data_IF_948424490379
#
_entry.id   IF_948424490379
#
_cell.length_a   1.000
_cell.length_b   1.000
_cell.length_c   1.000
_cell.angle_alpha   90.00
_cell.angle_beta   90.00
_cell.angle_gamma   90.00
#
_symmetry.space_group_name_H-M   'P 1'
#
loop_
_entity.id
_entity.type
_entity.pdbx_description
1 polymer ?
#
# COMPACT_ATOMS: atom_id res chain seq x y z
N UNK A 1 62.62 -6.99 15.08
CA UNK A 1 62.13 -7.90 15.70
C UNK A 1 60.95 -7.44 16.80
N UNK A 2 60.63 -6.56 17.71
CA UNK A 2 59.79 -5.71 18.43
C UNK A 2 59.15 -4.93 17.73
N UNK A 3 59.23 -4.39 16.64
CA UNK A 3 58.27 -3.58 15.67
C UNK A 3 57.29 -4.54 14.92
N UNK A 4 57.44 -5.98 14.65
CA UNK A 4 56.88 -6.78 14.00
C UNK A 4 55.57 -7.20 14.97
N UNK A 5 55.93 -7.24 16.26
CA UNK A 5 55.08 -7.76 17.76
C UNK A 5 53.85 -6.70 18.34
N UNK A 6 54.54 -5.73 17.79
CA UNK A 6 53.58 -4.27 18.29
C UNK A 6 52.81 -3.80 17.13
N UNK A 7 53.14 -4.64 16.08
CA UNK A 7 51.91 -4.16 14.88
C UNK A 7 50.85 -5.09 15.06
N UNK A 8 51.49 -6.54 15.09
CA UNK A 8 50.05 -7.57 15.61
C UNK A 8 49.39 -7.20 16.41
N UNK A 9 49.96 -6.63 17.52
CA UNK A 9 49.25 -6.44 18.94
C UNK A 9 48.14 -5.57 18.69
N UNK A 10 48.68 -4.42 17.73
CA UNK A 10 47.58 -3.26 17.35
C UNK A 10 46.64 -3.42 16.55
N UNK A 11 46.89 -4.92 15.43
CA UNK A 11 45.88 -5.40 14.53
C UNK A 11 44.81 -6.27 15.34
N UNK A 12 45.56 -6.94 16.58
CA UNK A 12 44.55 -7.81 17.35
C UNK A 12 43.53 -7.16 18.23
N UNK A 13 44.30 -5.27 18.63
CA UNK A 13 43.12 -4.50 19.15
C UNK A 13 41.85 -4.18 18.89
N UNK A 14 41.91 -4.40 17.39
CA UNK A 14 41.21 -3.26 16.34
C UNK A 14 40.41 -4.13 15.98
N UNK A 15 40.52 -5.74 16.54
CA UNK A 15 39.19 -6.39 15.52
C UNK A 15 38.20 -6.13 16.88
N UNK A 16 37.18 -5.55 16.07
CA UNK A 16 36.29 -5.73 16.74
C UNK A 16 35.35 -6.98 17.26
N UNK A 17 34.66 -7.17 18.03
CA UNK A 17 34.46 -8.42 18.86
C UNK A 17 32.82 -8.41 17.77
N UNK A 18 33.17 -9.89 17.37
CA UNK A 18 32.35 -10.49 16.19
C UNK A 18 30.58 -10.33 16.73
N UNK A 19 30.06 -9.85 15.92
CA UNK A 19 28.87 -8.95 16.59
C UNK A 19 27.66 -10.24 16.78
N UNK A 20 27.18 -9.93 17.97
CA UNK A 20 26.65 -11.17 18.94
C UNK A 20 25.40 -11.45 17.48
N UNK A 21 25.54 -13.16 17.25
CA UNK A 21 24.26 -13.58 16.25
C UNK A 21 22.88 -12.79 16.48
N UNK A 22 22.03 -12.30 15.55
CA UNK A 22 21.45 -11.86 15.21
C UNK A 22 20.28 -13.32 15.56
N UNK A 23 19.85 -12.56 16.67
CA UNK A 23 18.65 -13.53 17.27
C UNK A 23 17.63 -13.05 16.76
N UNK A 24 16.25 -13.63 15.86
CA UNK A 24 15.40 -13.06 15.54
C UNK A 24 14.43 -12.70 16.90
N UNK A 25 14.31 -11.04 16.54
CA UNK A 25 13.85 -10.08 17.70
C UNK A 25 11.91 -10.81 16.96
N UNK A 26 10.98 -11.10 18.14
CA UNK A 26 9.50 -11.60 18.00
C UNK A 26 9.56 -10.07 18.67
N UNK A 27 8.76 -9.55 17.66
CA UNK A 27 8.15 -8.06 18.06
C UNK A 27 6.43 -8.08 18.36
N UNK A 28 5.99 -7.84 19.58
CA UNK A 28 4.82 -8.31 20.20
C UNK A 28 3.80 -7.16 19.46
N UNK A 29 2.75 -7.63 19.23
CA UNK A 29 2.05 -6.74 17.95
C UNK A 29 0.89 -6.93 18.80
N UNK A 30 0.53 -5.20 19.43
CA UNK A 30 -0.96 -5.21 20.15
C UNK A 30 -1.60 -4.10 19.71
N UNK A 31 -3.02 -4.52 19.29
CA UNK A 31 -4.14 -3.29 19.14
C UNK A 31 -4.67 -2.34 20.13
N UNK A 32 -4.58 -1.29 20.53
CA UNK A 32 -5.34 -0.54 21.47
C UNK A 32 -6.61 0.15 21.04
N UNK A 33 -7.21 0.16 19.53
CA UNK A 33 -8.06 0.89 19.89
C UNK A 33 -9.52 -0.01 20.20
N UNK A 34 -10.60 1.14 20.36
CA UNK A 34 -11.91 0.28 21.25
C UNK A 34 -12.57 0.09 20.05
N UNK A 35 -13.91 -0.92 19.71
CA UNK A 35 -14.76 -0.87 18.83
C UNK A 35 -15.79 0.42 19.09
N UNK A 36 -15.96 0.83 20.07
CA UNK A 36 -17.00 2.18 20.29
C UNK A 36 -16.52 3.51 19.56
N UNK A 37 -15.24 3.85 19.68
CA UNK A 37 -14.26 5.13 18.79
C UNK A 37 -14.19 4.67 17.65
N UNK A 38 -14.01 3.46 16.84
CA UNK A 38 -14.15 3.08 15.27
C UNK A 38 -15.15 3.41 14.99
N UNK A 39 -16.67 2.77 15.44
CA UNK A 39 -17.83 2.96 15.18
C UNK A 39 -18.26 3.88 15.00
N UNK A 40 -17.89 5.81 15.75
CA UNK A 40 -18.57 6.84 15.49
C UNK A 40 -17.56 7.02 14.67
N UNK A 41 -16.16 6.85 14.04
CA UNK A 41 -15.73 7.28 13.20
C UNK A 41 -16.38 6.63 11.78
N UNK A 42 -16.71 5.78 11.57
CA UNK A 42 -17.53 4.87 10.90
C UNK A 42 -18.44 5.48 10.19
N UNK A 43 -19.88 5.48 11.16
CA UNK A 43 -20.70 6.56 10.96
C UNK A 43 -20.61 7.40 10.65
N UNK A 44 -19.70 8.77 10.72
CA UNK A 44 -19.41 9.57 9.96
C UNK A 44 -19.10 9.81 9.14
N UNK A 45 -18.51 9.12 8.62
CA UNK A 45 -17.34 8.72 7.51
C UNK A 45 -18.22 8.05 6.69
N UNK A 46 -19.52 7.37 6.83
CA UNK A 46 -20.28 6.48 6.28
C UNK A 46 -21.34 7.76 5.35
N UNK A 47 -22.15 8.37 6.64
CA UNK A 47 -22.96 9.64 6.12
C UNK A 47 -22.67 10.46 5.20
N UNK A 48 -21.14 10.96 5.36
CA UNK A 48 -20.18 11.92 4.93
C UNK A 48 -20.50 11.40 3.22
N UNK A 49 -19.63 10.12 3.06
CA UNK A 49 -19.74 9.28 2.02
C UNK A 49 -21.13 9.11 1.04
N UNK A 50 -22.11 9.57 1.85
CA UNK A 50 -23.56 8.64 1.35
C UNK A 50 -23.72 10.70 0.53
N UNK A 51 -23.68 11.23 1.18
CA UNK A 51 -24.34 13.34 1.44
C UNK A 51 -23.41 13.03 0.08
N UNK A 52 -21.82 13.21 0.20
CA UNK A 52 -21.37 13.81 -1.07
C UNK A 52 -20.98 12.63 -2.39
N UNK A 53 -21.85 11.53 -2.50
CA UNK A 53 -21.66 10.89 -3.58
C UNK A 53 -20.40 10.41 -3.93
N UNK A 54 -20.11 9.50 -2.80
CA UNK A 54 -18.55 8.85 -2.52
C UNK A 54 -17.35 9.82 -2.53
N UNK A 55 -17.98 11.41 -3.35
CA UNK A 55 -16.33 12.02 -3.18
C UNK A 55 -15.56 12.33 -1.85
N UNK A 56 -16.49 11.64 -0.67
CA UNK A 56 -14.92 12.17 0.29
C UNK A 56 -15.06 10.53 0.98
N UNK A 57 -14.97 9.44 -0.07
CA UNK A 57 -14.16 8.22 0.36
C UNK A 57 -12.82 8.33 0.49
N UNK A 58 -11.88 9.03 -0.15
CA UNK A 58 -10.72 9.12 0.19
C UNK A 58 -10.47 9.25 1.79
N UNK A 59 -11.10 10.41 2.14
CA UNK A 59 -10.75 11.42 3.17
C UNK A 59 -11.10 10.56 4.63
N UNK A 60 -12.59 9.82 4.29
CA UNK A 60 -12.41 8.39 5.36
C UNK A 60 -12.28 7.83 5.03
N UNK A 61 -11.23 6.53 4.12
CA UNK A 61 -10.25 6.03 3.89
C UNK A 61 -8.95 6.20 4.72
N UNK A 62 -8.47 7.67 4.41
CA UNK A 62 -7.56 7.96 5.03
C UNK A 62 -7.79 8.04 6.73
N UNK A 63 -8.72 8.35 7.29
CA UNK A 63 -8.97 8.97 8.71
C UNK A 63 -9.08 7.32 9.09
N UNK A 64 -9.79 6.41 8.47
CA UNK A 64 -9.82 4.62 8.86
C UNK A 64 -8.17 4.48 8.82
N UNK A 65 -7.37 4.49 8.63
CA UNK A 65 -5.95 4.25 8.01
C UNK A 65 -5.29 4.76 9.46
N UNK A 66 -5.34 6.43 9.53
CA UNK A 66 -4.78 6.92 10.66
C UNK A 66 -5.06 6.06 11.93
N UNK A 67 -6.47 5.93 12.32
CA UNK A 67 -6.89 5.04 13.18
C UNK A 67 -6.77 3.79 13.42
N UNK A 68 -6.54 2.47 12.17
CA UNK A 68 -5.73 1.38 12.81
C UNK A 68 -4.59 1.81 12.92
N UNK A 69 -3.62 2.62 12.28
CA UNK A 69 -2.07 2.33 12.28
C UNK A 69 -1.58 3.29 13.47
N UNK A 70 -2.43 4.35 14.31
CA UNK A 70 -1.81 4.70 15.28
C UNK A 70 -2.21 4.03 16.74
N UNK A 71 -2.98 2.83 16.28
CA UNK A 71 -3.82 2.22 17.68
C UNK A 71 -3.26 0.58 17.01
N UNK A 72 -2.03 0.56 16.51
CA UNK A 72 -1.13 -0.62 16.06
C UNK A 72 -0.05 -0.82 17.01
N UNK A 73 0.58 -1.10 17.92
CA UNK A 73 1.89 -1.13 18.63
C UNK A 73 2.56 -2.43 17.86
N UNK A 74 3.72 -2.13 17.56
CA UNK A 74 4.81 -2.80 17.43
C UNK A 74 6.04 -2.47 17.95
N UNK A 75 6.36 -3.39 18.92
CA UNK A 75 7.27 -3.38 20.02
C UNK A 75 7.00 -2.33 21.12
N UNK A 76 5.79 -1.79 21.47
CA UNK A 76 5.36 -1.42 22.28
C UNK A 76 5.00 0.34 21.47
N UNK A 77 5.93 0.70 20.18
CA UNK A 77 5.94 1.75 19.72
C UNK A 77 4.77 1.67 18.84
N UNK A 78 3.60 2.88 18.52
CA UNK A 78 2.26 3.00 17.70
C UNK A 78 2.74 3.35 16.56
N UNK A 79 2.82 2.41 15.12
CA UNK A 79 2.59 2.88 14.07
C UNK A 79 1.91 4.33 13.63
N UNK A 80 3.35 5.39 12.97
CA UNK A 80 2.02 6.63 12.39
C UNK A 80 1.71 6.76 10.81
N UNK A 81 0.84 7.49 10.67
CA UNK A 81 0.23 7.68 8.94
C UNK A 81 -0.01 8.98 9.24
N UNK A 82 1.22 9.36 8.01
CA UNK A 82 1.48 10.64 7.78
C UNK A 82 0.78 10.96 6.38
N UNK A 83 -0.01 10.19 5.56
CA UNK A 83 -0.74 10.07 4.59
C UNK A 83 -1.70 11.57 3.98
N UNK A 84 -1.68 12.60 3.29
CA UNK A 84 -2.36 13.60 2.75
C UNK A 84 -3.15 13.44 2.86
N UNK A 85 -4.84 13.59 2.76
CA UNK A 85 -5.83 12.54 2.05
C UNK A 85 -6.35 13.34 0.86
N UNK A 86 -5.69 14.28 0.67
CA UNK A 86 -5.93 15.39 -0.63
C UNK A 86 -5.00 14.75 -1.87
N UNK A 87 -3.90 13.97 -1.15
CA UNK A 87 -3.23 12.87 -2.50
C UNK A 87 -4.06 11.92 -2.86
N UNK A 88 -4.63 11.47 -1.96
CA UNK A 88 -5.16 10.11 -1.94
C UNK A 88 -6.65 10.66 -2.73
N UNK A 89 -7.21 11.49 -2.95
CA UNK A 89 -8.12 12.40 -2.85
C UNK A 89 -7.85 12.45 -5.08
N UNK A 90 -6.67 13.31 -5.44
CA UNK A 90 -6.34 12.76 -6.41
C UNK A 90 -6.24 11.45 -6.92
N UNK A 91 -5.59 10.44 -6.60
CA UNK A 91 -5.77 9.29 -6.85
C UNK A 91 -6.49 8.65 -7.45
N UNK A 92 -7.64 8.43 -6.47
CA UNK A 92 -9.52 8.31 -5.94
C UNK A 92 -10.10 8.87 -7.44
N UNK A 93 -9.87 10.61 -7.81
CA UNK A 93 -10.40 11.14 -9.30
C UNK A 93 -9.70 10.68 -10.23
N UNK A 94 -8.57 9.82 -10.76
CA UNK A 94 -8.09 9.46 -11.66
C UNK A 94 -8.45 8.20 -11.85
N UNK A 95 -8.89 7.42 -10.82
CA UNK A 95 -9.46 6.02 -10.77
C UNK A 95 -11.35 6.24 -11.61
N UNK A 96 -11.89 7.21 -10.37
CA UNK A 96 -13.39 7.64 -11.11
C UNK A 96 -13.23 8.24 -12.45
N UNK A 97 -12.50 8.96 -12.74
CA UNK A 97 -12.62 9.62 -14.68
C UNK A 97 -12.11 8.16 -15.87
N UNK A 98 -11.39 7.34 -14.84
CA UNK A 98 -11.00 6.10 -16.19
C UNK A 98 -12.29 5.66 -16.23
N UNK A 99 -13.39 4.92 -14.46
CA UNK A 99 -14.37 4.39 -14.55
C UNK A 99 -15.89 4.30 -15.18
N UNK A 100 -15.87 6.00 -15.12
CA UNK A 100 -16.64 7.02 -15.68
C UNK A 100 -16.75 6.93 -17.03
N UNK A 101 -15.16 7.33 -18.00
CA UNK A 101 -14.78 7.34 -19.36
C UNK A 101 -14.83 5.78 -19.60
N UNK A 102 -14.87 4.78 -18.85
CA UNK A 102 -14.89 3.35 -19.45
C UNK A 102 -16.42 2.85 -20.01
N UNK A 103 -17.16 3.63 -19.13
CA UNK A 103 -18.80 3.55 -18.93
C UNK A 103 -19.13 3.79 -19.92
N UNK A 104 -19.08 5.58 -20.14
CA UNK A 104 -19.05 6.27 -21.47
C UNK A 104 -19.32 5.47 -22.50
N UNK A 105 -17.66 5.09 -23.21
CA UNK A 105 -17.63 4.54 -24.15
C UNK A 105 -17.92 3.38 -24.21
N UNK A 106 -18.30 2.26 -23.38
CA UNK A 106 -19.42 1.38 -23.40
C UNK A 106 -20.79 1.13 -24.02
N UNK A 107 -21.16 2.87 -23.17
CA UNK A 107 -22.68 3.06 -23.74
C UNK A 107 -23.02 3.40 -25.01
N UNK A 108 -22.11 4.58 -25.67
CA UNK A 108 -21.91 5.35 -26.65
C UNK A 108 -21.26 4.72 -27.85
N UNK A 109 -20.08 4.16 -27.64
CA UNK A 109 -19.10 3.75 -28.67
C UNK A 109 -19.26 2.17 -28.13
N UNK A 110 -20.06 1.52 -28.50
CA UNK A 110 -19.94 0.10 -27.93
C UNK A 110 -18.85 -0.84 -29.21
N UNK A 111 -18.52 -0.30 -29.90
CA UNK A 111 -17.63 -0.86 -31.08
C UNK A 111 -16.13 -0.99 -30.30
N UNK A 112 -16.01 0.04 -29.76
CA UNK A 112 -14.34 0.63 -29.05
C UNK A 112 -14.51 -0.04 -27.08
N UNK A 113 -15.41 -0.87 -26.73
CA UNK A 113 -15.51 -1.06 -25.68
C UNK A 113 -14.74 -1.90 -25.47
N UNK A 114 -13.93 -3.05 -25.99
CA UNK A 114 -12.71 -4.03 -25.82
C UNK A 114 -11.55 -2.93 -25.74
N UNK A 115 -11.28 -2.23 -26.43
CA UNK A 115 -10.56 -1.38 -26.37
C UNK A 115 -10.26 -0.49 -25.05
N UNK A 116 -10.82 0.11 -24.80
CA UNK A 116 -11.10 0.69 -23.28
C UNK A 116 -10.86 -0.15 -22.13
N UNK A 117 -11.68 -1.65 -22.30
CA UNK A 117 -10.84 -2.35 -21.52
C UNK A 117 -9.93 -3.07 -21.15
N UNK A 118 -9.50 -2.71 -22.48
CA UNK A 118 -7.69 -3.18 -22.55
C UNK A 118 -7.14 -2.41 -22.04
N UNK A 119 -7.14 -1.62 -22.11
CA UNK A 119 -6.46 0.26 -21.52
C UNK A 119 -6.96 0.35 -19.67
N UNK A 120 -8.19 0.00 -19.47
CA UNK A 120 -8.41 -0.25 -18.03
C UNK A 120 -7.74 -1.28 -17.27
N UNK A 121 -7.72 -2.40 -17.73
CA UNK A 121 -6.95 -3.79 -17.36
C UNK A 121 -5.43 -3.17 -17.57
N UNK A 122 -4.85 -2.95 -18.55
CA UNK A 122 -3.19 -2.06 -18.18
C UNK A 122 -3.02 -1.32 -17.49
N UNK A 123 -3.97 -0.38 -17.06
CA UNK A 123 -3.43 0.61 -16.34
C UNK A 123 -3.68 0.10 -14.69
N UNK A 124 -4.56 -1.55 -14.32
CA UNK A 124 -5.30 -1.15 -13.24
C UNK A 124 -4.08 -1.65 -12.36
N UNK A 125 -2.60 -2.64 -12.73
CA UNK A 125 -1.65 -3.27 -11.94
C UNK A 125 -0.47 -1.59 -11.44
N UNK A 126 -0.38 -0.81 -12.30
CA UNK A 126 0.22 0.38 -12.45
C UNK A 126 -0.36 1.19 -11.19
N UNK A 127 -2.36 1.47 -11.43
CA UNK A 127 -2.76 1.94 -9.69
C UNK A 127 -2.26 1.17 -8.52
N UNK A 128 -2.29 -0.20 -8.95
CA UNK A 128 -2.83 -1.12 -7.61
C UNK A 128 -0.86 -0.65 -6.64
N UNK A 129 -0.04 -0.87 -7.36
CA UNK A 129 1.69 -0.70 -7.17
C UNK A 129 1.24 0.69 -6.80
N UNK A 130 1.08 1.45 -7.17
CA UNK A 130 1.02 2.83 -6.85
C UNK A 130 0.06 3.48 -5.46
N UNK A 131 -0.47 2.63 -5.52
CA UNK A 131 -1.35 2.76 -4.34
C UNK A 131 -0.44 2.20 -2.74
N UNK A 132 0.02 0.84 -3.38
CA UNK A 132 0.72 0.09 -2.27
C UNK A 132 1.76 1.00 -1.68
N UNK A 133 2.85 1.58 -2.52
CA UNK A 133 3.65 2.29 -2.52
C UNK A 133 3.45 4.06 -1.87
N UNK A 134 2.23 4.28 -2.11
CA UNK A 134 2.18 5.72 -1.30
C UNK A 134 1.50 5.41 0.11
N UNK A 135 1.08 4.33 0.45
CA UNK A 135 0.39 3.69 1.99
C UNK A 135 1.75 3.43 2.26
N UNK A 136 2.94 2.89 1.62
CA UNK A 136 4.23 2.19 2.84
C UNK A 136 4.94 3.32 3.18
N UNK A 137 5.02 4.29 1.86
CA UNK A 137 6.15 5.75 2.37
C UNK A 137 5.55 6.53 3.28
N UNK A 138 3.66 6.45 3.30
CA UNK A 138 3.48 7.53 4.47
C UNK A 138 3.03 6.37 5.56
N UNK A 139 3.45 5.33 5.93
CA UNK A 139 3.54 4.59 7.19
C UNK A 139 4.75 4.86 7.81
N UNK A 140 5.16 4.93 8.75
CA UNK A 140 6.17 5.20 9.80
C UNK A 140 6.13 4.19 11.03
N UNK A 141 7.25 3.74 11.81
CA UNK A 141 7.70 3.60 12.75
C UNK A 141 8.55 3.65 13.48
N UNK A 142 9.12 3.93 14.78
CA UNK A 142 9.79 4.39 15.43
C UNK A 142 10.90 5.55 14.59
N UNK A 143 9.74 6.53 13.39
CA UNK A 143 10.57 7.57 12.92
C UNK A 143 10.90 6.76 11.99
N UNK A 144 11.31 5.98 11.39
CA UNK A 144 11.45 5.14 10.23
C UNK A 144 10.27 4.83 8.81
N UNK A 145 10.43 5.79 7.71
CA UNK A 145 9.52 5.51 7.09
C UNK A 145 9.57 4.05 6.28
N UNK A 146 8.34 3.31 6.07
CA UNK A 146 8.46 2.17 4.95
C UNK A 146 8.60 2.03 3.72
N UNK A 147 9.51 1.25 3.08
CA UNK A 147 9.39 1.76 1.74
C UNK A 147 9.23 0.53 0.99
N UNK A 148 8.73 0.73 -0.39
CA UNK A 148 8.01 -0.48 -1.24
C UNK A 148 9.08 -0.51 -2.33
N UNK A 149 9.65 -1.78 -1.97
CA UNK A 149 10.45 -2.45 -3.22
C UNK A 149 9.92 -3.41 -4.07
N UNK A 150 8.85 -2.89 -4.92
CA UNK A 150 8.55 -3.48 -5.94
C UNK A 150 8.22 -3.18 -7.54
N UNK A 151 9.25 -3.54 -8.43
CA UNK A 151 9.03 -3.64 -9.53
C UNK A 151 7.79 -3.69 -10.25
N UNK A 152 7.56 -2.93 -11.93
CA UNK A 152 6.63 -2.87 -12.35
C UNK A 152 6.07 -4.12 -12.93
N UNK A 153 7.36 -5.21 -13.66
CA UNK A 153 7.17 -6.80 -14.31
C UNK A 153 5.80 -7.04 -13.08
N UNK A 154 7.08 -7.05 -11.94
CA UNK A 154 6.25 -7.96 -10.34
C UNK A 154 5.10 -7.66 -9.94
N UNK A 155 4.47 -6.14 -10.71
CA UNK A 155 3.33 -6.11 -10.18
C UNK A 155 1.96 -6.48 -11.51
N UNK A 156 2.31 -6.83 -12.65
CA UNK A 156 1.66 -7.64 -13.80
C UNK A 156 1.78 -8.90 -13.45
N UNK A 157 2.96 -9.34 -13.10
CA UNK A 157 3.09 -11.24 -12.88
C UNK A 157 2.08 -11.68 -11.42
N UNK A 158 2.11 -10.81 -10.81
CA UNK A 158 1.44 -11.04 -9.12
C UNK A 158 -0.55 -10.76 -9.74
N UNK A 159 -0.83 -10.27 -10.66
CA UNK A 159 -1.70 -9.88 -10.94
C UNK A 159 -2.50 -10.69 -12.42
N UNK A 160 -1.60 -11.59 -13.20
CA UNK A 160 -2.14 -12.44 -14.10
C UNK A 160 -3.00 -13.66 -13.73
N UNK A 161 -2.72 -14.39 -12.55
CA UNK A 161 -3.52 -15.13 -12.47
C UNK A 161 -5.35 -14.59 -11.59
N UNK A 162 -5.57 -13.38 -11.38
CA UNK A 162 -6.50 -12.77 -11.27
C UNK A 162 -7.14 -12.41 -12.72
N UNK A 163 -6.44 -11.96 -13.64
CA UNK A 163 -7.40 -12.40 -15.14
C UNK A 163 -7.32 -13.50 -15.65
N UNK A 164 -6.75 -14.44 -15.76
CA UNK A 164 -6.84 -15.66 -16.10
C UNK A 164 -8.47 -16.20 -16.08
N UNK A 165 -9.23 -16.20 -15.22
CA UNK A 165 -10.63 -16.17 -14.80
C UNK A 165 -11.86 -15.64 -15.88
N UNK A 166 -11.54 -14.17 -16.32
CA UNK A 166 -11.97 -13.36 -16.73
C UNK A 166 -11.67 -13.57 -18.48
N UNK A 167 -10.25 -13.59 -18.53
CA UNK A 167 -9.93 -14.18 -20.19
C UNK A 167 -10.81 -15.80 -20.19
N UNK A 168 -10.85 -16.70 -19.88
CA UNK A 168 -11.64 -18.07 -19.92
C UNK A 168 -13.17 -17.93 -19.96
N UNK A 169 -13.59 -16.98 -19.65
CA UNK A 169 -15.20 -16.21 -19.12
C UNK A 169 -15.58 -16.27 -20.59
N UNK A 170 -14.08 -15.20 -21.70
CA UNK A 170 -14.34 -14.14 -23.06
C UNK A 170 -13.95 -15.37 -23.89
N UNK A 171 -13.00 -16.60 -23.19
CA UNK A 171 -13.22 -17.51 -24.20
C UNK A 171 -13.97 -18.68 -24.53
N UNK A 172 -14.85 -18.99 -23.43
CA UNK A 172 -15.43 -20.25 -23.44
C UNK A 172 -17.04 -19.88 -23.46
N UNK A 173 -17.30 -18.40 -23.89
CA UNK A 173 -18.83 -18.00 -23.83
C UNK A 173 -18.81 -17.68 -25.85
N UNK A 174 -18.95 -18.76 -26.18
CA UNK A 174 -19.32 -18.29 -27.40
C UNK A 174 -20.82 -17.81 -27.66
N UNK A 175 -20.73 -16.69 -28.34
CA UNK A 175 -21.92 -16.43 -28.85
C UNK A 175 -23.00 -17.14 -29.93
#
# INVERSE_FOLDING_TARGET
MRESEDFAETVMMGALPPAPPHRPQTLDIRFTGSGSEYFRIWIVNLLLTLVTLTLYLPFARARRMAYFQNNTLVGGDPLGFHADPWKMFRGYLLVLVLGVGYWAVSNFMPAFSWAALVVFMGLWPLLWRSSLQFRLRNTSWRGVRLSFVGDIPSAYLSMLPMFLPALAFVVLLPE
#
